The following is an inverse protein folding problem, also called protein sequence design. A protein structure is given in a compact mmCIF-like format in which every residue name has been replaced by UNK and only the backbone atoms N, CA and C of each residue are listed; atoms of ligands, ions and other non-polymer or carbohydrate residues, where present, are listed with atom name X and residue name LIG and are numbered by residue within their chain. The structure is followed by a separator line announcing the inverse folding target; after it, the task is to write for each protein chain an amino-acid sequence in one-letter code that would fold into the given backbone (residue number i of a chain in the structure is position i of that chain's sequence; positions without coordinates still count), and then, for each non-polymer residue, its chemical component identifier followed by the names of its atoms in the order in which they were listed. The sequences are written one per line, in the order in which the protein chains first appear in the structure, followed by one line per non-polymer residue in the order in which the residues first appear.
data_IF_758200025153
#
_entry.id   IF_758200025153
#
_cell.length_a   1.000
_cell.length_b   1.000
_cell.length_c   1.000
_cell.angle_alpha   90.00
_cell.angle_beta   90.00
_cell.angle_gamma   90.00
#
_symmetry.space_group_name_H-M   'P 1'
#
loop_
_entity.id
_entity.type
_entity.pdbx_description
1 polymer ?
#
# COMPACT_ATOMS: atom_id res chain seq x y z
N UNK A 1 18.72 -4.47 32.26
CA UNK A 1 17.90 -5.49 31.82
C UNK A 1 18.29 -6.32 30.96
N UNK A 2 18.33 -7.95 31.31
CA UNK A 2 18.79 -9.08 30.52
C UNK A 2 17.51 -8.83 29.78
N UNK A 3 18.29 -8.86 28.17
CA UNK A 3 16.90 -9.48 27.42
C UNK A 3 16.87 -10.98 27.42
N UNK A 4 15.40 -11.45 27.66
CA UNK A 4 15.03 -12.61 27.57
C UNK A 4 15.21 -13.55 26.22
N UNK A 5 15.81 -14.25 25.50
CA UNK A 5 15.80 -14.91 24.48
C UNK A 5 14.66 -15.76 24.30
N UNK A 6 13.38 -15.21 24.74
CA UNK A 6 11.84 -16.04 24.51
C UNK A 6 11.48 -14.50 23.09
N UNK A 7 10.41 -15.19 22.60
CA UNK A 7 9.36 -14.47 21.72
C UNK A 7 8.74 -13.57 22.48
N UNK A 8 8.63 -12.27 22.36
CA UNK A 8 7.89 -11.33 23.01
C UNK A 8 5.87 -11.63 23.56
N UNK A 9 5.43 -12.80 22.58
CA UNK A 9 4.15 -13.18 22.79
C UNK A 9 4.90 -14.13 23.81
N UNK A 10 5.38 -15.05 24.16
CA UNK A 10 5.70 -15.77 25.00
C UNK A 10 6.05 -15.29 26.30
N UNK A 11 6.67 -13.85 26.80
CA UNK A 11 6.77 -13.07 27.58
C UNK A 11 5.89 -12.48 28.23
N UNK A 12 4.63 -12.18 26.86
CA UNK A 12 3.59 -10.93 27.37
C UNK A 12 2.46 -12.11 28.45
N UNK A 13 2.16 -13.47 27.31
CA UNK A 13 1.56 -14.85 28.12
C UNK A 13 1.96 -14.75 29.60
N UNK A 14 3.34 -15.00 29.87
CA UNK A 14 3.82 -15.30 31.24
C UNK A 14 3.87 -14.40 32.11
N UNK A 15 3.63 -12.60 31.80
CA UNK A 15 3.28 -11.87 32.98
C UNK A 15 1.89 -11.59 32.89
N UNK A 16 1.10 -11.13 32.20
CA UNK A 16 -0.25 -10.80 32.13
C UNK A 16 -1.65 -11.78 32.72
N UNK A 17 -2.03 -11.29 33.24
CA UNK A 17 -3.20 -12.47 33.58
C UNK A 17 -4.68 -12.72 32.49
N UNK A 18 -4.28 -11.63 31.88
CA UNK A 18 -5.10 -11.43 30.64
C UNK A 18 -4.57 -10.85 29.52
N UNK A 19 -4.10 -11.40 28.18
CA UNK A 19 -3.75 -10.97 27.04
C UNK A 19 -4.74 -10.26 25.72
N UNK A 20 -4.80 -9.09 25.35
CA UNK A 20 -5.58 -9.26 24.31
C UNK A 20 -4.64 -8.93 23.05
N UNK A 21 -4.99 -10.02 22.00
CA UNK A 21 -4.02 -9.52 20.76
C UNK A 21 -4.88 -9.15 19.66
N UNK A 22 -4.48 -8.38 18.99
CA UNK A 22 -4.94 -7.74 17.61
C UNK A 22 -3.93 -8.36 16.14
N UNK A 23 -4.50 -9.02 15.99
CA UNK A 23 -3.99 -10.14 14.43
C UNK A 23 -4.80 -9.41 13.05
N UNK A 24 -3.69 -9.49 12.18
CA UNK A 24 -4.21 -9.92 10.63
C UNK A 24 -3.25 -10.19 10.11
N UNK A 25 -3.56 -12.02 10.01
CA UNK A 25 -2.42 -12.71 9.58
C UNK A 25 -1.95 -11.94 7.90
N UNK A 26 -3.04 -11.29 6.70
CA UNK A 26 -2.80 -10.80 5.68
C UNK A 26 -2.01 -9.35 5.91
N UNK A 27 -1.27 -9.18 6.97
CA UNK A 27 -0.41 -7.89 6.92
C UNK A 27 1.04 -8.75 7.84
N UNK A 28 1.30 -9.96 6.81
CA UNK A 28 2.77 -10.00 7.01
C UNK A 28 3.33 -9.60 6.08
N UNK A 29 4.61 -8.97 5.79
CA UNK A 29 5.09 -8.45 4.88
C UNK A 29 6.58 -8.77 5.18
N UNK A 30 7.22 -9.53 6.93
CA UNK A 30 8.46 -9.81 6.12
C UNK A 30 8.76 -11.47 6.41
N UNK A 31 9.87 -12.00 6.30
CA UNK A 31 9.44 -13.49 7.00
C UNK A 31 10.32 -13.54 8.30
N UNK A 32 9.58 -14.36 8.71
CA UNK A 32 10.07 -14.52 10.14
C UNK A 32 9.45 -13.44 11.25
N UNK A 33 8.37 -12.51 10.91
CA UNK A 33 7.55 -11.83 11.72
C UNK A 33 6.69 -13.26 12.14
N UNK A 34 7.27 -13.07 13.92
CA UNK A 34 6.40 -13.98 14.75
C UNK A 34 5.27 -13.40 15.33
N UNK A 35 3.95 -13.68 14.82
CA UNK A 35 2.99 -13.22 15.39
C UNK A 35 1.85 -13.84 14.89
N UNK A 36 1.61 -14.89 13.67
CA UNK A 36 0.44 -15.40 13.32
C UNK A 36 -0.21 -16.21 14.34
N UNK A 37 -1.96 -15.73 13.96
CA UNK A 37 -2.93 -16.33 14.82
C UNK A 37 -2.54 -17.80 15.39
N UNK A 38 -2.00 -18.65 14.04
CA UNK A 38 -1.77 -19.71 14.23
C UNK A 38 -0.52 -19.87 15.41
N UNK A 39 0.71 -19.50 15.16
CA UNK A 39 1.47 -19.61 16.12
C UNK A 39 1.21 -19.21 17.97
N UNK A 40 0.31 -17.88 17.59
CA UNK A 40 -0.18 -17.44 19.37
C UNK A 40 -1.10 -18.56 19.98
N UNK A 41 -2.08 -18.92 19.15
CA UNK A 41 -2.79 -19.95 19.94
C UNK A 41 -2.19 -21.32 20.15
N UNK A 42 -0.88 -21.64 19.36
CA UNK A 42 -0.12 -22.89 19.45
C UNK A 42 0.45 -22.64 20.84
N UNK A 43 1.16 -21.27 21.33
CA UNK A 43 2.00 -20.88 22.21
C UNK A 43 1.23 -21.12 23.57
N UNK A 44 -0.18 -20.23 23.11
CA UNK A 44 -1.19 -20.10 24.71
C UNK A 44 -1.49 -21.72 25.18
N UNK A 45 -1.87 -22.11 24.25
CA UNK A 45 -1.95 -23.88 24.53
C UNK A 45 -1.07 -24.23 25.54
N UNK A 46 0.64 -24.39 24.58
CA UNK A 46 1.54 -24.59 25.74
C UNK A 46 1.68 -24.47 27.02
N UNK A 47 1.16 -23.12 27.05
CA UNK A 47 1.64 -22.34 28.72
C UNK A 47 0.34 -22.49 29.40
N UNK A 48 -0.87 -23.53 28.89
CA UNK A 48 -2.14 -23.93 29.83
C UNK A 48 -3.15 -22.51 29.83
N UNK A 49 -2.67 -21.27 28.95
CA UNK A 49 -4.05 -20.21 28.85
C UNK A 49 -5.49 -20.96 28.15
N UNK A 50 -6.28 -19.91 28.50
CA UNK A 50 -7.34 -20.16 28.45
C UNK A 50 -7.57 -19.35 26.70
N UNK A 51 -8.46 -19.88 25.81
CA UNK A 51 -8.44 -19.06 24.37
C UNK A 51 -9.73 -18.76 24.42
N UNK A 52 -9.83 -17.25 24.25
CA UNK A 52 -10.84 -16.73 23.36
C UNK A 52 -10.81 -15.82 22.15
N UNK A 53 -11.82 -16.42 21.23
CA UNK A 53 -11.23 -15.93 19.51
C UNK A 53 -12.38 -15.00 19.59
N UNK A 54 -12.33 -13.58 18.72
CA UNK A 54 -13.54 -12.53 18.37
C UNK A 54 -12.85 -12.19 16.61
N UNK A 55 -13.70 -12.51 15.96
CA UNK A 55 -13.00 -11.71 15.04
C UNK A 55 -13.77 -9.97 14.97
N UNK A 56 -13.01 -9.56 14.26
CA UNK A 56 -13.70 -7.39 14.11
C UNK A 56 -14.16 -7.73 13.06
N UNK A 57 -15.64 -8.08 12.62
CA UNK A 57 -16.37 -7.32 11.13
C UNK A 57 -16.60 -6.52 10.78
N UNK A 58 -16.28 -5.08 11.66
CA UNK A 58 -16.47 -3.58 11.31
C UNK A 58 -14.93 -3.15 10.52
N UNK A 59 -15.13 -3.50 9.36
CA UNK A 59 -14.41 -2.66 8.42
C UNK A 59 -14.57 -1.04 8.45
N UNK A 60 -13.62 -0.04 9.03
CA UNK A 60 -13.31 1.62 9.13
C UNK A 60 -12.36 1.82 8.35
N UNK A 61 -11.41 1.03 7.87
CA UNK A 61 -10.33 1.41 6.46
C UNK A 61 -11.54 1.65 5.58
N UNK A 62 -11.15 2.57 4.65
CA UNK A 62 -11.59 2.86 2.98
C UNK A 62 -12.74 3.21 3.13
N UNK A 63 -13.66 4.28 3.67
CA UNK A 63 -14.82 4.25 4.44
C UNK A 63 -15.63 3.67 4.51
N UNK A 64 -15.09 2.70 5.50
CA UNK A 64 -16.02 1.22 5.76
C UNK A 64 -16.15 0.73 4.67
N UNK A 65 -15.67 0.67 3.70
CA UNK A 65 -15.77 -0.23 2.07
C UNK A 65 -15.22 -1.17 2.56
N UNK A 66 -15.87 -2.46 2.69
CA UNK A 66 -15.70 -4.09 2.67
C UNK A 66 -15.19 -4.44 1.40
N UNK A 67 -15.78 -3.41 0.21
CA UNK A 67 -15.83 -4.17 -1.31
C UNK A 67 -14.40 -3.51 -1.70
N UNK A 68 -13.66 -2.52 -1.42
CA UNK A 68 -12.64 -2.24 -1.62
C UNK A 68 -11.33 -3.16 -1.39
N UNK A 69 -11.03 -3.63 -0.19
CA UNK A 69 -10.40 -4.40 0.47
C UNK A 69 -10.49 -5.87 -0.21
N UNK A 70 -11.77 -6.47 0.06
CA UNK A 70 -12.05 -7.42 -1.09
C UNK A 70 -12.01 -7.72 -2.04
N UNK A 71 -11.82 -6.15 -3.37
CA UNK A 71 -11.64 -6.44 -4.57
C UNK A 71 -10.17 -6.52 -4.44
N UNK A 72 -9.53 -5.22 -4.11
CA UNK A 72 -7.77 -5.81 -3.48
C UNK A 72 -7.13 -7.14 -3.22
N UNK A 73 -8.08 -7.98 -2.35
CA UNK A 73 -7.35 -9.21 -2.04
C UNK A 73 -7.82 -10.22 -3.34
N UNK A 74 -9.22 -10.09 -3.80
CA UNK A 74 -9.31 -10.69 -4.76
C UNK A 74 -8.38 -10.41 -6.10
N UNK A 75 -8.11 -9.02 -6.44
CA UNK A 75 -7.21 -8.80 -7.63
C UNK A 75 -5.56 -9.02 -7.42
N UNK A 76 -5.22 -9.00 -5.95
CA UNK A 76 -3.56 -9.42 -5.82
C UNK A 76 -3.83 -10.98 -6.10
N UNK A 77 -5.14 -11.97 -6.14
CA UNK A 77 -5.28 -13.79 -5.61
C UNK A 77 -4.07 -13.67 -4.11
N UNK A 78 -5.05 -13.02 -3.65
CA UNK A 78 -4.98 -13.43 -1.58
C UNK A 78 -5.82 -14.06 -1.24
N UNK A 79 -7.01 -13.31 -1.82
CA UNK A 79 -8.28 -14.57 -1.31
C UNK A 79 -9.17 -14.10 -1.96
N UNK A 80 -10.31 -15.26 -2.69
CA UNK A 80 -11.27 -15.07 -3.43
C UNK A 80 -12.83 -14.91 -2.41
N UNK A 81 -12.95 -13.63 -3.29
CA UNK A 81 -14.26 -12.56 -2.79
C UNK A 81 -14.92 -12.57 -3.44
N UNK A 82 -16.28 -12.20 -3.38
CA UNK A 82 -17.80 -11.84 -4.55
C UNK A 82 -17.33 -10.43 -5.20
N UNK A 83 -15.74 -9.17 -4.46
CA UNK A 83 -15.74 -8.40 -4.89
C UNK A 83 -14.88 -8.04 -6.51
N UNK A 84 -14.68 -8.77 -7.54
CA UNK A 84 -13.93 -9.22 -8.51
C UNK A 84 -13.93 -7.56 -9.38
N UNK A 85 -15.01 -7.24 -9.52
CA UNK A 85 -15.11 -5.63 -10.10
C UNK A 85 -15.07 -4.65 -9.52
N UNK A 86 -14.40 -3.55 -9.05
CA UNK A 86 -14.44 -1.99 -8.36
C UNK A 86 -15.59 -1.56 -9.00
N UNK A 87 -16.37 -0.84 -8.88
CA UNK A 87 -17.49 0.21 -9.20
C UNK A 87 -17.11 1.47 -8.21
N UNK A 88 -16.41 2.85 -8.84
CA UNK A 88 -16.11 3.67 -8.11
C UNK A 88 -17.44 4.46 -8.28
N UNK A 89 -18.08 4.07 -9.36
CA UNK A 89 -19.71 5.65 -9.57
C UNK A 89 -20.42 4.91 -7.99
N UNK A 90 -20.92 3.73 -7.33
CA UNK A 90 -21.29 3.42 -6.57
C UNK A 90 -20.44 3.27 -4.94
N UNK A 91 -19.31 3.26 -5.38
CA UNK A 91 -18.94 3.22 -3.84
C UNK A 91 -17.87 4.60 -3.06
N UNK A 92 -18.18 4.66 -1.94
CA UNK A 92 -17.80 6.43 -1.51
C UNK A 92 -16.45 6.29 -1.68
N UNK A 93 -15.81 5.38 -1.94
CA UNK A 93 -14.14 5.34 -1.77
C UNK A 93 -13.22 5.49 -3.17
N UNK A 94 -13.00 6.36 -3.05
CA UNK A 94 -11.42 7.25 -4.28
C UNK A 94 -11.05 6.66 -4.80
N UNK A 95 -10.86 5.38 -6.02
CA UNK A 95 -10.10 4.63 -6.38
C UNK A 95 -9.48 5.38 -8.31
N UNK A 96 -8.29 5.66 -7.98
CA UNK A 96 -7.50 5.94 -9.46
C UNK A 96 -6.36 5.66 -9.87
N UNK A 97 -6.56 5.61 -10.97
CA UNK A 97 -5.11 4.94 -12.03
C UNK A 97 -4.41 6.30 -12.82
N UNK A 98 -3.02 6.57 -12.65
CA UNK A 98 -2.49 7.62 -12.92
C UNK A 98 -1.69 7.17 -13.84
N UNK A 99 -1.32 7.82 -14.82
CA UNK A 99 -0.32 7.65 -16.04
C UNK A 99 1.51 8.00 -15.59
N UNK A 100 1.58 8.58 -14.68
CA UNK A 100 3.21 9.19 -14.08
C UNK A 100 3.36 9.55 -12.79
N UNK A 101 4.11 9.34 -12.28
CA UNK A 101 4.33 9.25 -10.65
C UNK A 101 4.12 10.72 -10.29
N UNK A 102 4.59 11.74 -11.13
CA UNK A 102 4.50 13.10 -11.11
C UNK A 102 3.14 13.81 -10.87
N UNK A 103 2.04 13.06 -11.73
CA UNK A 103 1.01 13.15 -11.66
C UNK A 103 0.34 12.70 -10.58
N UNK A 104 0.33 11.50 -10.03
CA UNK A 104 0.17 10.89 -8.71
C UNK A 104 0.26 11.97 -7.77
N UNK A 105 1.77 12.42 -7.58
CA UNK A 105 1.83 12.82 -6.10
C UNK A 105 1.58 14.35 -6.08
N UNK A 106 1.43 14.56 -7.62
CA UNK A 106 0.07 16.63 -7.80
C UNK A 106 -1.07 16.01 -7.71
N UNK A 107 -1.41 15.18 -7.70
CA UNK A 107 -2.70 14.46 -7.13
C UNK A 107 -3.23 14.31 -5.64
N UNK A 108 -2.47 13.71 -5.10
CA UNK A 108 -2.43 13.40 -3.60
C UNK A 108 -1.70 15.08 -2.71
N UNK A 109 -1.34 16.21 -3.64
CA UNK A 109 -0.75 17.13 -2.72
C UNK A 109 -2.24 18.24 -2.90
N UNK A 110 -2.73 17.75 -4.19
CA UNK A 110 -3.78 18.78 -4.82
C UNK A 110 -5.55 18.11 -2.99
N UNK A 111 -5.09 17.17 -2.55
CA UNK A 111 -5.87 16.49 -1.65
C UNK A 111 -5.42 17.15 -0.62
N UNK A 112 -4.03 17.61 0.23
CA UNK A 112 -3.79 17.81 0.75
C UNK A 112 -3.94 19.47 0.97
N UNK A 113 -3.78 19.96 0.13
CA UNK A 113 -4.24 21.60 0.13
C UNK A 113 -6.03 21.80 0.39
N UNK A 114 -6.63 20.76 0.03
CA UNK A 114 -8.13 20.60 0.27
C UNK A 114 -8.41 20.45 1.72
N UNK A 115 -7.16 20.35 2.50
CA UNK A 115 -7.32 19.85 3.85
C UNK A 115 -7.32 18.62 4.67
N UNK A 116 -7.48 17.61 3.65
CA UNK A 116 -6.90 16.08 4.00
C UNK A 116 -5.46 15.81 4.04
N UNK A 117 -5.39 14.68 4.80
CA UNK A 117 -4.02 13.92 5.09
C UNK A 117 -3.82 13.14 3.95
N UNK A 118 -2.67 13.02 3.17
CA UNK A 118 -2.17 12.57 2.19
C UNK A 118 -0.32 12.33 2.14
N UNK A 119 -0.54 11.08 1.87
CA UNK A 119 0.88 10.63 1.75
C UNK A 119 1.11 9.90 0.54
N UNK A 120 2.62 9.69 0.11
CA UNK A 120 3.05 8.68 -1.51
C UNK A 120 3.49 8.19 -0.67
N UNK A 121 3.46 6.74 -1.02
CA UNK A 121 4.25 5.65 -0.54
C UNK A 121 4.22 4.51 -2.23
N UNK A 122 5.55 3.45 -1.43
CA UNK A 122 5.93 2.81 -3.04
C UNK A 122 6.42 1.91 -2.11
N UNK A 123 5.90 0.24 -3.60
CA UNK A 123 7.12 -1.22 -3.07
C UNK A 123 8.35 -0.39 -2.53
N UNK A 124 8.73 -1.80 -1.99
CA UNK A 124 10.31 -1.70 -1.85
C UNK A 124 10.98 -1.88 -2.71
N UNK A 125 11.08 -1.36 -4.29
CA UNK A 125 11.92 -1.64 -5.15
C UNK A 125 13.28 -0.79 -5.31
N UNK A 126 13.42 0.29 -4.39
CA UNK A 126 14.84 1.18 -4.36
C UNK A 126 15.67 0.61 -3.10
N UNK A 127 16.64 1.22 -3.14
CA UNK A 127 17.82 1.09 -1.73
C UNK A 127 17.47 1.95 -0.80
N UNK A 128 17.03 2.13 0.33
CA UNK A 128 16.75 2.96 1.09
C UNK A 128 17.90 3.27 1.65
N UNK A 129 18.51 4.32 1.49
CA UNK A 129 20.10 4.83 2.18
C UNK A 129 20.22 5.20 3.29
N UNK A 130 21.56 5.90 3.94
CA UNK A 130 21.18 6.54 5.13
C UNK A 130 20.83 8.33 4.74
N UNK A 131 21.04 8.54 5.74
CA UNK A 131 20.96 10.62 5.32
C UNK A 131 22.67 10.83 5.19
N UNK A 132 22.34 11.58 3.96
CA UNK A 132 23.64 12.41 4.03
C UNK A 132 24.36 12.83 5.41
N UNK A 133 25.48 13.27 5.50
CA UNK A 133 26.36 13.75 6.70
C UNK A 133 25.79 15.71 6.92
N UNK A 134 25.50 15.97 6.26
CA UNK A 134 24.26 17.58 6.10
C UNK A 134 22.95 16.99 6.90
N UNK A 135 22.24 15.67 6.71
CA UNK A 135 21.39 15.30 7.30
C UNK A 135 20.32 15.43 6.20
N UNK A 136 20.43 15.73 5.41
CA UNK A 136 19.53 15.54 3.64
C UNK A 136 19.30 14.39 3.76
N UNK A 137 18.06 13.86 2.80
CA UNK A 137 17.92 12.50 2.48
C UNK A 137 18.55 12.36 0.90
N UNK A 138 19.43 11.16 0.62
CA UNK A 138 19.56 11.05 -1.04
C UNK A 138 18.01 10.82 -1.45
N UNK A 139 17.71 11.03 -2.98
CA UNK A 139 16.51 10.76 -4.14
C UNK A 139 16.90 9.42 -4.20
N UNK A 140 16.19 8.20 -3.44
CA UNK A 140 16.76 6.94 -3.80
C UNK A 140 15.49 6.34 -4.60
N UNK A 141 14.28 7.21 -4.33
CA UNK A 141 13.00 6.50 -5.50
C UNK A 141 13.42 7.13 -6.73
N UNK A 142 14.22 6.62 -8.07
CA UNK A 142 14.31 7.08 -9.28
C UNK A 142 12.98 6.18 -10.45
N UNK A 143 12.28 7.29 -10.77
CA UNK A 143 11.53 6.95 -12.09
C UNK A 143 11.36 7.56 -12.82
N UNK A 144 12.37 7.77 -14.35
CA UNK A 144 12.91 8.47 -15.23
C UNK A 144 13.66 9.71 -14.54
N UNK A 145 12.57 10.62 -14.67
CA UNK A 145 12.88 12.06 -14.38
C UNK A 145 13.05 12.62 -12.84
N UNK A 146 11.70 11.51 -12.59
CA UNK A 146 10.92 12.02 -11.30
C UNK A 146 11.79 11.19 -10.14
N UNK A 147 12.09 11.87 -9.39
CA UNK A 147 12.85 11.59 -8.10
C UNK A 147 12.65 12.20 -6.81
N UNK A 148 12.83 11.18 -5.60
CA UNK A 148 11.99 11.39 -4.21
C UNK A 148 12.88 10.80 -3.44
N UNK A 149 12.96 11.40 -2.47
CA UNK A 149 14.32 10.69 -0.98
C UNK A 149 13.10 9.75 -0.61
N UNK A 150 13.28 8.66 -0.01
CA UNK A 150 12.59 7.91 0.91
C UNK A 150 12.05 8.81 2.48
N UNK A 151 11.49 8.27 2.93
CA UNK A 151 11.27 8.98 4.59
C UNK A 151 12.77 8.30 5.23
N UNK A 152 13.14 9.12 6.46
CA UNK A 152 14.01 9.20 7.09
C UNK A 152 14.35 7.58 7.86
N UNK A 153 15.70 7.05 8.01
CA UNK A 153 15.49 5.47 8.36
C UNK A 153 15.53 5.95 10.06
N UNK A 154 14.88 5.40 10.38
CA UNK A 154 14.89 4.93 12.09
C UNK A 154 16.00 5.52 12.90
N UNK A 155 17.30 4.62 12.29
CA UNK A 155 18.79 4.94 12.87
C UNK A 155 18.95 6.29 12.40
N UNK A 156 18.59 7.24 11.77
CA UNK A 156 18.81 8.10 11.33
C UNK A 156 19.50 9.49 12.31
N UNK A 157 20.66 10.04 13.14
CA UNK A 157 21.39 10.43 14.02
C UNK A 157 21.20 11.77 13.83
N UNK A 158 21.00 11.99 12.36
CA UNK A 158 20.85 13.93 11.90
C UNK A 158 19.66 14.00 10.56
N UNK A 159 19.27 14.83 10.83
CA UNK A 159 18.66 15.34 10.06
C UNK A 159 18.16 16.61 9.45
N UNK A 160 18.45 17.31 8.07
CA UNK A 160 18.33 18.38 8.29
C UNK A 160 16.79 19.08 8.36
N UNK A 161 16.83 20.49 8.51
CA UNK A 161 15.45 20.86 8.90
C UNK A 161 14.63 20.87 7.93
N UNK A 162 13.23 20.63 8.82
CA UNK A 162 12.22 20.05 7.93
C UNK A 162 12.06 18.61 7.36
N UNK A 163 13.03 17.93 7.43
CA UNK A 163 12.99 16.29 7.47
C UNK A 163 12.60 15.97 8.34
N UNK A 164 11.05 14.84 8.50
CA UNK A 164 11.04 14.47 9.76
C UNK A 164 11.62 13.29 10.32
N UNK A 165 11.24 12.77 11.67
CA UNK A 165 11.65 11.31 11.81
C UNK A 165 10.74 10.53 11.31
N UNK A 166 11.72 8.93 11.30
CA UNK A 166 10.96 8.30 10.67
C UNK A 166 8.97 8.11 11.41
N UNK A 167 9.36 7.95 12.68
CA UNK A 167 7.77 7.66 13.81
C UNK A 167 7.04 8.97 13.74
N UNK A 168 7.46 10.14 12.95
CA UNK A 168 7.28 11.46 12.74
C UNK A 168 6.41 11.96 11.40
N UNK A 169 6.75 11.01 10.50
CA UNK A 169 7.16 10.95 8.30
C UNK A 169 4.81 11.19 8.66
N UNK A 170 4.47 10.45 9.10
CA UNK A 170 2.69 10.06 8.82
C UNK A 170 2.06 11.62 8.84
N UNK A 171 2.16 12.12 10.13
CA UNK A 171 1.88 13.33 10.87
C UNK A 171 2.43 14.82 10.37
N UNK A 172 3.92 14.54 10.18
CA UNK A 172 4.54 16.03 10.19
C UNK A 172 3.95 16.12 8.53
N UNK A 173 3.30 17.85 8.41
CA UNK A 173 3.45 18.28 7.34
C UNK A 173 4.26 17.98 5.81
N UNK A 174 5.95 18.25 6.47
CA UNK A 174 6.88 17.78 5.71
C UNK A 174 7.04 16.11 5.43
N UNK A 175 6.31 15.35 5.56
CA UNK A 175 6.36 14.32 5.24
C UNK A 175 6.00 14.04 3.72
N UNK A 176 5.23 15.02 3.34
CA UNK A 176 4.30 15.17 1.74
C UNK A 176 5.52 14.87 0.63
N UNK A 177 7.01 15.44 1.13
CA UNK A 177 7.65 15.97 0.41
C UNK A 177 9.15 14.48 0.26
N UNK A 178 8.54 13.13 0.72
CA UNK A 178 9.42 11.95 1.00
C UNK A 178 7.67 10.92 1.02
N UNK A 179 8.77 9.76 0.08
CA UNK A 179 7.75 8.74 0.35
C UNK A 179 8.25 7.59 1.31
N UNK A 180 7.17 7.08 1.64
CA UNK A 180 7.06 6.00 2.57
C UNK A 180 7.30 4.71 2.01
N UNK A 181 7.69 3.67 3.25
CA UNK A 181 7.77 2.37 2.90
C UNK A 181 6.24 1.76 3.17
N UNK A 182 6.09 0.17 3.18
CA UNK A 182 5.50 -0.74 4.17
C UNK A 182 5.70 -0.08 5.34
N UNK A 183 7.28 -0.45 5.58
CA UNK A 183 7.54 -0.10 7.55
C UNK A 183 6.91 1.15 8.27
N UNK A 184 6.99 2.27 7.31
CA UNK A 184 6.48 3.46 8.07
C UNK A 184 5.40 3.86 7.83
N UNK A 185 4.74 3.03 6.67
CA UNK A 185 3.25 3.22 6.78
C UNK A 185 2.16 2.25 7.18
N UNK A 186 3.05 1.39 7.72
CA UNK A 186 1.84 -0.01 8.36
C UNK A 186 2.24 0.67 10.08
N UNK A 187 0.28 0.90 10.20
CA UNK A 187 0.05 1.28 11.46
C UNK A 187 -0.36 2.73 11.00
N UNK A 188 -0.36 3.52 10.13
CA UNK A 188 -0.84 4.73 10.00
C UNK A 188 -2.32 4.56 8.77
N UNK A 189 -2.78 5.26 8.97
CA UNK A 189 -3.64 5.59 8.12
C UNK A 189 -4.04 7.52 7.67
N UNK A 190 -4.48 7.52 6.19
CA UNK A 190 -4.33 8.60 5.74
C UNK A 190 -5.75 8.87 4.81
N UNK A 191 -6.21 10.19 5.10
CA UNK A 191 -7.36 10.74 3.78
C UNK A 191 -7.21 9.78 2.67
N UNK A 192 -6.05 10.50 2.05
CA UNK A 192 -5.48 9.88 1.01
C UNK A 192 -4.10 9.31 0.96
N UNK A 193 -4.16 8.26 0.00
CA UNK A 193 -3.18 7.47 -0.16
C UNK A 193 -2.38 7.51 -1.80
N UNK A 194 -1.34 8.55 -2.30
CA UNK A 194 -0.63 7.49 -3.42
C UNK A 194 0.12 6.59 -3.24
N UNK A 195 0.33 5.24 -4.03
CA UNK A 195 0.91 4.40 -4.31
C UNK A 195 1.60 3.96 -5.75
N UNK A 196 2.93 4.06 -5.61
CA UNK A 196 3.91 3.77 -6.74
C UNK A 196 4.30 2.09 -6.67
N UNK A 197 3.03 1.82 -7.39
CA UNK A 197 3.07 -0.10 -7.77
C UNK A 197 4.41 -0.24 -8.71
N UNK A 198 5.61 -1.04 -7.60
CA UNK A 198 6.76 -1.27 -8.69
C UNK A 198 6.84 -2.44 -8.88
N UNK A 199 7.77 -3.02 -9.75
CA UNK A 199 8.28 -4.60 -11.03
C UNK A 199 8.60 -5.38 -9.87
N UNK A 200 8.54 -4.87 -8.70
CA UNK A 200 9.21 -6.79 -7.84
C UNK A 200 7.57 -7.56 -7.45
N UNK A 201 6.53 -7.01 -8.32
CA UNK A 201 5.65 -8.13 -8.79
C UNK A 201 5.18 -7.70 -9.89
N UNK A 202 4.36 -8.30 -10.98
CA UNK A 202 3.66 -7.95 -12.34
C UNK A 202 2.84 -9.24 -12.43
N UNK A 203 1.96 -9.02 -13.44
CA UNK A 203 0.82 -9.65 -13.67
C UNK A 203 1.29 -10.45 -14.77
N UNK A 204 1.24 -11.64 -15.38
CA UNK A 204 2.04 -11.86 -16.15
C UNK A 204 0.27 -12.74 -17.13
N UNK A 205 -0.21 -11.90 -18.65
CA UNK A 205 -1.13 -12.54 -18.98
C UNK A 205 -1.21 -14.00 -19.65
N UNK A 206 -0.24 -14.41 -19.76
CA UNK A 206 -0.20 -15.76 -20.39
C UNK A 206 -0.14 -17.02 -19.49
N UNK A 207 0.40 -16.63 -18.18
CA UNK A 207 0.00 -17.45 -17.25
C UNK A 207 -1.25 -17.11 -16.39
N UNK A 208 -2.09 -15.96 -16.50
CA UNK A 208 -2.43 -15.40 -15.29
C UNK A 208 -2.79 -15.84 -14.33
N UNK A 209 -1.45 -15.03 -13.87
CA UNK A 209 -1.21 -15.35 -12.76
C UNK A 209 0.24 -14.05 -12.15
N UNK A 210 0.43 -13.68 -11.14
CA UNK A 210 1.19 -12.44 -10.40
C UNK A 210 2.68 -13.78 -10.21
N UNK A 211 3.32 -12.92 -11.44
CA UNK A 211 4.55 -13.12 -11.03
C UNK A 211 5.76 -12.01 -9.99
N UNK A 212 6.69 -12.77 -9.41
CA UNK A 212 7.48 -12.10 -8.60
C UNK A 212 9.22 -12.29 -8.56
N UNK A 213 9.30 -10.96 -9.69
CA UNK A 213 10.65 -10.41 -9.74
C UNK A 213 11.32 -9.60 -8.54
N UNK A 214 12.47 -10.67 -7.78
CA UNK A 214 13.44 -10.65 -6.51
C UNK A 214 14.39 -9.73 -6.83
N UNK A 215 14.83 -9.47 -8.27
CA UNK A 215 15.77 -8.49 -8.46
C UNK A 215 15.66 -6.94 -8.53
N UNK A 216 13.93 -7.00 -8.91
CA UNK A 216 13.75 -5.39 -8.28
C UNK A 216 13.28 -5.18 -7.44
N UNK A 217 13.32 -6.08 -6.53
CA UNK A 217 12.81 -5.94 -4.60
C UNK A 217 14.33 -5.22 -4.17
N UNK A 218 14.48 -4.46 -3.37
CA UNK A 218 15.55 -3.84 -2.25
C UNK A 218 15.47 -4.24 -1.09
N UNK A 219 14.64 -4.98 -0.34
CA UNK A 219 14.57 -5.50 0.82
C UNK A 219 14.96 -7.13 0.88
N UNK A 220 16.46 -7.15 1.31
CA UNK A 220 17.32 -8.60 1.51
C UNK A 220 16.58 -9.40 2.52
N UNK A 221 15.93 -9.67 3.12
CA UNK A 221 15.07 -10.34 3.70
C UNK A 221 13.67 -11.16 3.13
N UNK A 222 12.91 -10.08 2.53
CA UNK A 222 12.40 -10.80 1.65
C UNK A 222 12.90 -11.28 0.13
N UNK A 223 14.07 -10.77 0.02
CA UNK A 223 14.35 -11.36 -1.15
C UNK A 223 14.61 -12.70 -1.13
N UNK A 224 14.98 -12.99 0.33
CA UNK A 224 15.72 -14.29 0.79
C UNK A 224 14.56 -15.62 0.92
N UNK A 225 13.26 -15.05 1.23
CA UNK A 225 11.94 -15.61 2.00
C UNK A 225 11.92 -17.06 0.80
N UNK A 226 12.51 -17.13 -0.71
CA UNK A 226 12.41 -18.36 -1.31
C UNK A 226 10.83 -18.47 -2.09
N UNK A 227 10.25 -19.29 -1.63
CA UNK A 227 8.86 -19.73 -2.30
C UNK A 227 7.52 -18.73 -1.71
N UNK A 228 7.67 -18.25 -0.36
CA UNK A 228 7.27 -16.35 0.18
C UNK A 228 7.17 -15.31 -0.28
N UNK A 229 7.85 -15.32 -1.19
CA UNK A 229 8.15 -13.53 -1.68
C UNK A 229 7.12 -13.05 -2.77
N UNK A 230 6.57 -13.95 -3.38
CA UNK A 230 5.42 -13.41 -4.09
C UNK A 230 4.27 -13.31 -3.24
N UNK A 231 3.96 -13.93 -2.46
CA UNK A 231 2.64 -13.78 -0.75
C UNK A 231 3.19 -12.63 -0.50
N UNK A 232 4.68 -12.49 0.45
CA UNK A 232 4.84 -11.51 0.87
C UNK A 232 4.97 -10.16 0.48
N UNK A 233 5.42 -9.97 -1.28
CA UNK A 233 5.23 -8.74 -1.46
C UNK A 233 3.87 -8.11 -2.19
N UNK A 234 2.98 -9.09 -2.50
CA UNK A 234 1.41 -9.44 -2.53
C UNK A 234 0.84 -8.32 -1.04
N UNK A 235 1.33 -8.64 0.34
CA UNK A 235 1.06 -8.01 1.18
C UNK A 235 1.44 -7.00 1.19
N UNK A 236 2.50 -6.62 1.07
CA UNK A 236 3.11 -5.16 1.29
C UNK A 236 2.26 -4.57 0.00
N UNK A 237 1.79 -4.97 -0.70
CA UNK A 237 1.01 -3.77 -2.06
C UNK A 237 -0.66 -3.69 -1.50
N UNK A 238 -0.85 -4.94 -1.02
CA UNK A 238 -2.57 -4.76 -0.13
C UNK A 238 -2.31 -4.23 1.19
N UNK A 239 -1.32 -3.50 1.91
CA UNK A 239 -1.04 -2.81 3.15
C UNK A 239 -0.52 -1.84 2.38
N UNK A 240 0.00 -1.27 1.58
CA UNK A 240 0.04 0.13 1.16
C UNK A 240 -1.14 0.56 0.28
N UNK A 241 -2.29 -0.43 -0.68
CA UNK A 241 -3.05 0.04 -1.09
C UNK A 241 -4.71 0.60 -0.07
N UNK A 242 -4.20 -0.05 0.98
CA UNK A 242 -5.57 0.13 2.02
C UNK A 242 -5.26 0.72 2.81
N UNK A 243 -4.15 1.77 2.80
CA UNK A 243 -3.65 2.92 3.99
C UNK A 243 -4.92 4.12 3.73
N UNK A 244 -5.28 4.06 2.55
CA UNK A 244 -6.47 5.33 2.54
C UNK A 244 -7.92 5.28 3.40
N UNK A 245 -8.55 5.98 3.79
CA UNK A 245 -9.69 5.94 4.77
C UNK A 245 -10.67 7.02 3.75
N UNK A 246 -10.03 7.71 2.56
CA UNK A 246 -10.86 7.89 1.75
C UNK A 246 -11.16 7.66 0.27
N UNK A 247 -9.56 7.49 0.08
CA UNK A 247 -9.05 7.13 -1.43
C UNK A 247 -7.80 6.59 -1.59
N UNK A 248 -7.47 5.82 -3.00
CA UNK A 248 -6.32 5.58 -2.72
C UNK A 248 -6.01 5.58 -4.55
N UNK A 249 -4.78 6.07 -4.79
CA UNK A 249 -4.48 6.64 -6.13
C UNK A 249 -3.30 6.03 -6.26
N UNK A 250 -2.83 5.64 -7.48
CA UNK A 250 -1.97 4.32 -7.71
C UNK A 250 -1.40 4.62 -9.27
N UNK A 251 -0.03 4.91 -8.99
CA UNK A 251 0.95 4.47 -10.67
C UNK A 251 1.43 3.30 -10.65
N UNK A 252 1.64 2.91 -11.95
CA UNK A 252 2.38 1.41 -11.65
C UNK A 252 3.36 1.21 -12.95
N UNK A 253 4.62 1.03 -12.30
CA UNK A 253 5.66 0.82 -13.34
C UNK A 253 5.76 -0.15 -13.96
N UNK A 254 4.60 -0.94 -14.36
CA UNK A 254 4.21 -2.09 -15.29
C UNK A 254 3.08 -2.24 -16.03
N UNK A 255 3.45 -2.15 -17.15
CA UNK A 255 2.06 -1.54 -18.29
C UNK A 255 1.04 -2.71 -18.14
N UNK A 256 1.61 -3.94 -18.14
CA UNK A 256 0.33 -5.09 -18.12
C UNK A 256 -0.25 -4.87 -16.69
N UNK A 257 0.86 -5.50 -15.33
CA UNK A 257 -0.05 -4.65 -14.42
C UNK A 257 -1.40 -3.85 -14.25
N UNK A 258 -0.67 -2.76 -14.82
CA UNK A 258 -1.71 -1.54 -14.94
C UNK A 258 -2.95 -2.11 -15.89
N UNK A 259 -2.76 -2.49 -16.72
CA UNK A 259 -3.98 -2.94 -17.58
C UNK A 259 -4.87 -3.98 -17.22
N UNK A 260 -4.36 -5.34 -16.37
CA UNK A 260 -5.01 -5.94 -15.29
C UNK A 260 -5.75 -5.07 -14.07
N UNK A 261 -5.36 -4.30 -13.32
CA UNK A 261 -6.20 -3.71 -12.43
C UNK A 261 -7.24 -2.82 -13.29
N UNK A 262 -6.96 -2.16 -14.15
CA UNK A 262 -7.84 -1.87 -15.11
C UNK A 262 -8.98 -2.43 -15.44
N UNK A 263 -8.49 -3.70 -16.02
CA UNK A 263 -9.95 -4.64 -16.32
C UNK A 263 -9.91 -5.10 -15.14
N UNK A 264 -10.18 -4.84 -13.91
CA UNK A 264 -11.00 -4.94 -13.08
C UNK A 264 -11.49 -4.31 -12.32
N UNK A 265 -11.76 -2.96 -12.74
CA UNK A 265 -12.87 -1.72 -13.00
C UNK A 265 -13.66 -1.53 -14.10
N UNK A 266 -14.76 -1.17 -13.32
CA UNK A 266 -16.29 -0.94 -13.96
C UNK A 266 -15.63 0.26 -15.17
N UNK A 267 -15.61 0.30 -16.24
CA UNK A 267 -15.15 0.82 -17.40
C UNK A 267 -16.61 1.90 -17.47
N UNK A 268 -16.42 2.90 -16.53
CA UNK A 268 -17.92 3.86 -16.92
C UNK A 268 -18.20 4.77 -18.38
N UNK A 269 -19.02 3.49 -19.59
CA UNK A 269 -19.14 4.18 -20.85
C UNK A 269 -19.78 5.28 -20.98
N UNK A 270 -20.37 5.81 -20.01
CA UNK A 270 -20.87 7.21 -19.70
C UNK A 270 -19.96 8.25 -20.23
N UNK A 271 -18.79 8.74 -19.68
CA UNK A 271 -17.93 9.36 -20.30
C UNK A 271 -17.15 9.10 -21.50
N UNK A 272 -17.10 8.08 -22.69
CA UNK A 272 -16.90 8.29 -23.75
C UNK A 272 -17.97 8.04 -24.93
N UNK A 273 -19.19 7.67 -24.17
CA UNK A 273 -20.44 8.09 -25.13
C UNK A 273 -20.77 9.05 -25.20
N UNK A 274 -20.50 10.05 -24.05
CA UNK A 274 -20.96 11.80 -23.99
C UNK A 274 -19.35 12.23 -24.76
N UNK A 275 -18.23 11.98 -24.49
CA UNK A 275 -17.53 12.48 -25.65
C UNK A 275 -17.75 12.09 -26.58
N UNK A 276 -18.29 10.80 -27.25
CA UNK A 276 -18.18 11.11 -28.74
C UNK A 276 -19.82 11.68 -29.09
N UNK A 277 -21.11 11.60 -28.29
CA UNK A 277 -21.64 12.31 -28.91
C UNK A 277 -21.76 13.55 -29.02
N UNK A 278 -20.62 14.26 -27.85
CA UNK A 278 -20.18 15.32 -28.19
C UNK A 278 -19.69 16.02 -29.67
N UNK A 279 -18.62 14.99 -29.77
CA UNK A 279 -17.69 15.30 -30.93
C UNK A 279 -18.75 14.79 -32.30
N UNK A 280 -19.78 13.81 -31.94
CA UNK A 280 -20.74 13.93 -33.26
C UNK A 280 -21.73 15.07 -33.63
N UNK A 281 -22.12 15.63 -31.91
CA UNK A 281 -22.68 16.93 -32.73
C UNK A 281 -22.00 18.54 -33.02
N UNK A 282 -20.26 18.31 -32.62
CA UNK A 282 -19.74 19.18 -33.25
C UNK A 282 -19.73 19.10 -34.67
N UNK A 283 -19.51 17.78 -35.06
CA UNK A 283 -19.22 17.54 -36.81
C UNK A 283 -20.42 17.83 -37.33
N UNK A 284 -21.74 17.88 -36.55
CA UNK A 284 -23.50 18.21 -37.31
C UNK A 284 -23.50 19.89 -37.29
N UNK A 285 -23.02 20.86 -36.65
CA UNK A 285 -23.19 21.97 -36.53
C UNK A 285 -22.23 22.51 -37.41
N UNK A 286 -20.51 21.54 -37.41
CA UNK A 286 -20.04 22.52 -38.57
C UNK A 286 -20.67 22.14 -39.89
N UNK A 287 -21.10 20.92 -39.88
CA UNK A 287 -21.56 20.62 -41.80
C UNK A 287 -22.93 21.89 -42.08
N UNK A 288 -23.52 22.28 -41.15
CA UNK A 288 -24.62 23.50 -41.40
C UNK A 288 -24.08 24.85 -41.61
N UNK A 289 -22.75 25.29 -42.22
CA UNK A 289 -21.94 26.41 -41.88
C UNK A 289 -21.21 26.34 -43.27
N UNK A 290 -21.74 25.53 -43.92
CA UNK A 290 -21.09 25.54 -45.31
C UNK A 290 -22.30 25.38 -46.80
#
# INVERSE_FOLDING_TARGET
MDRSNLPQIEELLKVGKVCVFFLDDDQVVRPGEIGSTKYLKETALKLGCQIHEYELEAQFRCSGSDGFVNWINNTLGIKRTANVIWNSGKEEFDFKVFESPESLEKAIRAKVAEGFTGRVTAGFCWKWSQANPDGTLPDDVIIGDYKRPWDARPEAKKLAPGIPKASLWAYDPNGIDQIGCVYTAQGFEFDYVGVIFGKDLMYNFDQQMWDGHKENNADTMVKRSKDKFVDLVKNTYRVLLSRGLKGCYVYFMDKDTERFFKSRMEINYDNQTNLYLKAAENRFENKNLL
#
